data_IF_415828204035
#
_entry.id   IF_415828204035
#
_cell.length_a   1.000
_cell.length_b   1.000
_cell.length_c   1.000
_cell.angle_alpha   90.00
_cell.angle_beta   90.00
_cell.angle_gamma   90.00
#
_symmetry.space_group_name_H-M   'P 1'
#
loop_
_entity.id
_entity.type
_entity.pdbx_description
1 polymer ?
#
# COMPACT_ATOMS: atom_id res chain seq x y z
N UNK A 1 -4.83 -12.88 16.72
CA UNK A 1 -3.54 -12.02 16.70
C UNK A 1 -3.55 -11.22 15.69
N UNK A 2 -4.08 -10.04 15.86
CA UNK A 2 -3.51 -8.71 14.83
C UNK A 2 -2.46 -9.28 13.90
N UNK A 3 -2.46 -9.68 12.52
CA UNK A 3 -0.83 -9.93 11.89
C UNK A 3 -0.42 -7.93 11.63
N UNK A 4 0.83 -7.85 12.23
CA UNK A 4 1.47 -6.73 12.06
C UNK A 4 2.17 -7.06 10.44
N UNK A 5 1.69 -6.04 9.21
CA UNK A 5 2.47 -5.88 8.53
C UNK A 5 3.56 -5.91 8.69
N UNK A 6 4.57 -6.82 7.85
CA UNK A 6 5.88 -7.08 8.34
C UNK A 6 6.67 -6.10 7.38
N UNK A 7 6.54 -5.69 6.68
CA UNK A 7 6.90 -4.32 5.64
C UNK A 7 7.04 -2.90 5.95
N UNK A 8 6.03 -2.92 7.24
CA UNK A 8 5.65 -1.26 7.14
C UNK A 8 5.44 -1.47 9.25
N UNK A 9 6.28 -1.25 9.98
CA UNK A 9 5.43 -0.68 11.54
C UNK A 9 4.27 -0.34 11.43
N UNK A 10 3.55 -0.25 12.43
CA UNK A 10 1.99 0.25 12.35
C UNK A 10 1.22 0.65 11.42
N UNK A 11 1.56 -0.14 10.43
CA UNK A 11 0.21 0.45 9.29
C UNK A 11 -0.92 -0.69 9.69
N UNK A 12 -1.77 0.37 9.10
CA UNK A 12 -3.31 -0.44 9.07
C UNK A 12 -3.63 -1.01 7.89
N UNK A 13 -2.58 -1.28 7.00
CA UNK A 13 -3.19 -1.42 5.55
C UNK A 13 -2.56 -3.36 5.93
N UNK A 14 -3.29 -4.20 5.33
CA UNK A 14 -3.28 -5.97 5.51
C UNK A 14 -1.58 -5.95 4.60
N UNK A 15 -1.23 -6.80 4.86
CA UNK A 15 0.32 -7.18 3.70
C UNK A 15 0.04 -7.30 2.20
N UNK A 16 -1.75 -8.45 1.96
CA UNK A 16 -1.80 -8.12 1.01
C UNK A 16 -1.99 -6.98 0.16
N UNK A 17 -2.98 -6.02 0.91
CA UNK A 17 -2.76 -5.27 0.35
C UNK A 17 -0.62 -4.15 0.25
N UNK A 18 -0.56 -4.47 0.74
CA UNK A 18 1.00 -3.70 1.25
C UNK A 18 1.59 -3.91 -0.40
N UNK A 19 1.35 -5.85 -0.50
CA UNK A 19 1.99 -6.28 -2.09
C UNK A 19 1.52 -5.84 -3.11
N UNK A 20 0.37 -5.57 -2.80
CA UNK A 20 -0.39 -4.80 -3.87
C UNK A 20 0.07 -3.31 -4.51
N UNK A 21 0.13 -2.49 -3.50
CA UNK A 21 0.77 -1.64 -4.03
C UNK A 21 2.35 -1.55 -4.86
N UNK A 22 3.20 -2.37 -3.86
CA UNK A 22 4.51 -2.76 -4.56
C UNK A 22 4.19 -3.49 -5.83
N UNK A 23 3.58 -4.14 -5.98
CA UNK A 23 2.63 -4.67 -7.86
C UNK A 23 2.45 -3.72 -8.49
N UNK A 24 1.91 -2.59 -8.20
CA UNK A 24 1.35 -1.42 -9.07
C UNK A 24 2.61 -0.42 -9.10
N UNK A 25 3.64 -0.07 -8.44
CA UNK A 25 4.64 0.68 -8.17
C UNK A 25 5.43 0.02 -9.24
N UNK A 26 5.85 -1.24 -9.42
CA UNK A 26 6.53 -2.27 -10.55
C UNK A 26 5.19 -1.85 -11.83
N UNK A 27 4.55 -1.95 -11.79
CA UNK A 27 3.83 -1.35 -13.52
C UNK A 27 3.87 0.36 -13.75
N UNK A 28 5.33 0.62 -12.96
CA UNK A 28 4.60 2.05 -13.32
C UNK A 28 3.52 3.31 -13.16
N UNK A 29 2.99 2.50 -12.12
CA UNK A 29 1.40 3.03 -11.87
C UNK A 29 1.44 4.27 -10.79
N UNK A 30 0.94 5.31 -11.08
CA UNK A 30 1.13 6.48 -10.24
C UNK A 30 0.69 6.43 -8.87
N UNK A 31 1.05 7.00 -8.24
CA UNK A 31 0.09 7.16 -6.62
C UNK A 31 -1.55 7.64 -6.57
N UNK A 32 -1.56 8.47 -7.81
CA UNK A 32 -2.83 8.55 -7.40
C UNK A 32 -3.82 7.83 -8.25
N UNK A 33 -3.18 6.86 -9.53
CA UNK A 33 -3.92 6.01 -10.10
C UNK A 33 -4.21 4.74 -8.94
N UNK A 34 -3.02 4.26 -8.03
CA UNK A 34 -3.05 3.44 -6.89
C UNK A 34 -4.26 3.91 -5.92
N UNK A 35 -4.37 4.81 -5.45
CA UNK A 35 -5.57 6.02 -4.36
C UNK A 35 -6.81 5.13 -5.28
N UNK A 36 -7.14 5.20 -6.64
CA UNK A 36 -8.68 4.57 -6.42
C UNK A 36 -9.05 3.28 -5.97
N UNK A 37 -7.70 2.57 -5.82
CA UNK A 37 -8.24 0.95 -5.29
C UNK A 37 -8.60 1.23 -3.88
N UNK A 38 -8.69 1.82 -3.63
CA UNK A 38 -9.58 2.45 -2.04
C UNK A 38 -8.64 2.73 -0.98
N UNK A 39 -7.40 3.07 -1.34
CA UNK A 39 -6.19 3.64 -0.58
C UNK A 39 -5.89 5.23 -0.67
N UNK A 40 -5.49 5.60 0.41
CA UNK A 40 -5.41 7.23 0.41
C UNK A 40 -4.25 7.51 -0.09
N UNK A 41 -4.90 8.66 -1.14
CA UNK A 41 -3.04 9.09 -1.89
C UNK A 41 -1.75 9.32 -1.03
N UNK A 42 -2.36 10.34 0.28
CA UNK A 42 -1.15 10.01 0.90
C UNK A 42 -0.46 8.88 1.65
N UNK A 43 -1.20 7.68 2.20
CA UNK A 43 -0.80 6.89 2.33
C UNK A 43 -0.53 5.99 1.41
N UNK A 44 0.22 6.03 0.00
CA UNK A 44 0.57 5.36 -1.11
C UNK A 44 1.69 6.22 -1.43
N UNK A 45 1.85 7.40 -1.18
CA UNK A 45 2.77 8.44 -1.46
C UNK A 45 3.95 8.66 0.06
N UNK A 46 3.55 7.56 1.07
CA UNK A 46 4.36 7.46 2.51
C UNK A 46 5.16 6.27 2.14
N UNK A 47 5.10 5.46 1.13
CA UNK A 47 5.54 4.33 1.13
C UNK A 47 6.36 4.65 0.03
#
# INVERSE_FOLDING_TARGET
MTRKNKYYNRSRLSEAKFREIIKYFSLDLSATQIAHTNLNLNTVNKF
#
